data_IF_041166817947
#
_entry.id   IF_041166817947
#
_cell.length_a   1.000
_cell.length_b   1.000
_cell.length_c   1.000
_cell.angle_alpha   90.00
_cell.angle_beta   90.00
_cell.angle_gamma   90.00
#
_symmetry.space_group_name_H-M   'P 1'
#
loop_
_entity.id
_entity.type
_entity.pdbx_description
1 polymer ?
#
# COMPACT_ATOMS: atom_id res chain seq x y z
N UNK A 1 27.38 -8.63 -9.56
CA UNK A 1 26.52 -8.15 -9.42
C UNK A 1 27.24 -7.31 -10.58
N UNK A 2 26.17 -6.75 -11.91
CA UNK A 2 26.94 -5.43 -13.00
C UNK A 2 25.58 -4.19 -12.40
N UNK A 3 26.84 -3.51 -12.83
CA UNK A 3 25.86 -2.12 -12.58
C UNK A 3 26.30 -0.87 -13.65
N UNK A 4 24.88 -0.67 -14.40
CA UNK A 4 25.07 0.33 -15.19
C UNK A 4 24.17 1.36 -14.76
N UNK A 5 24.92 2.73 -15.02
CA UNK A 5 24.50 4.18 -14.72
C UNK A 5 23.44 4.82 -16.28
N UNK A 6 22.44 4.77 -16.33
CA UNK A 6 21.42 5.73 -17.10
C UNK A 6 21.34 6.81 -16.99
N UNK A 7 20.44 7.31 -17.59
CA UNK A 7 19.98 9.01 -17.91
C UNK A 7 19.88 9.73 -16.40
N UNK A 8 20.15 10.89 -16.33
CA UNK A 8 19.53 11.90 -15.24
C UNK A 8 17.97 11.21 -14.93
N UNK A 9 17.75 11.32 -13.76
CA UNK A 9 16.98 10.14 -12.95
C UNK A 9 15.47 11.41 -12.79
N UNK A 10 15.93 12.43 -12.67
CA UNK A 10 14.84 13.90 -12.12
C UNK A 10 14.89 14.33 -13.38
N UNK A 11 13.48 14.98 -13.53
CA UNK A 11 13.79 16.19 -14.48
C UNK A 11 14.36 17.81 -13.84
N UNK A 12 14.60 18.27 -14.77
CA UNK A 12 15.27 19.85 -13.92
C UNK A 12 14.38 20.41 -12.65
N UNK A 13 13.17 20.54 -12.86
CA UNK A 13 11.97 21.08 -11.79
C UNK A 13 11.62 20.26 -10.65
N UNK A 14 11.85 18.59 -10.84
CA UNK A 14 12.11 17.77 -9.71
C UNK A 14 13.56 17.47 -9.11
N UNK A 15 14.81 18.20 -9.90
CA UNK A 15 15.96 18.24 -9.17
C UNK A 15 15.98 19.50 -8.12
N UNK A 16 15.06 20.56 -8.67
CA UNK A 16 15.25 21.81 -8.26
C UNK A 16 14.28 21.75 -6.78
N UNK A 17 13.41 21.23 -6.65
CA UNK A 17 12.38 20.94 -5.50
C UNK A 17 13.72 20.02 -4.99
N UNK A 18 13.64 19.00 -5.07
CA UNK A 18 14.56 18.15 -4.12
C UNK A 18 15.83 18.78 -3.31
N UNK A 19 16.79 19.45 -4.17
CA UNK A 19 17.66 20.75 -3.82
C UNK A 19 17.22 21.59 -2.77
N UNK A 20 16.20 22.20 -3.17
CA UNK A 20 15.12 22.57 -1.88
C UNK A 20 14.69 22.01 -0.34
N UNK A 21 13.92 21.15 -0.70
CA UNK A 21 13.67 20.08 0.12
C UNK A 21 15.27 19.93 1.48
N UNK A 22 16.17 19.49 0.37
CA UNK A 22 17.26 19.26 1.39
C UNK A 22 17.78 20.04 1.92
N UNK A 23 17.89 21.57 1.45
CA UNK A 23 18.19 22.45 2.01
C UNK A 23 17.52 23.41 3.17
N UNK A 24 16.14 22.81 3.08
CA UNK A 24 15.65 23.17 4.13
C UNK A 24 15.42 22.33 5.69
N UNK A 25 16.24 21.02 5.51
CA UNK A 25 16.64 20.41 6.46
C UNK A 25 18.39 20.58 7.22
N UNK A 26 19.17 21.35 6.18
CA UNK A 26 20.21 21.59 6.31
C UNK A 26 20.95 22.62 5.11
N UNK A 27 20.85 23.88 5.03
CA UNK A 27 21.57 24.75 4.15
C UNK A 27 22.67 24.88 3.29
N UNK A 28 23.58 24.07 4.04
CA UNK A 28 25.04 23.75 3.12
C UNK A 28 24.76 22.13 2.47
N UNK A 29 24.08 21.61 2.21
CA UNK A 29 23.75 20.52 1.23
C UNK A 29 23.05 20.67 0.17
N UNK A 30 24.14 20.16 -0.73
CA UNK A 30 23.91 20.02 -2.21
C UNK A 30 23.93 19.17 -3.24
N UNK A 31 22.42 18.94 -3.86
CA UNK A 31 22.36 17.45 -4.51
C UNK A 31 22.75 17.77 -5.83
N UNK A 32 24.14 17.22 -6.22
CA UNK A 32 24.62 17.51 -7.57
C UNK A 32 23.86 17.52 -8.92
N UNK A 33 23.41 16.48 -8.62
CA UNK A 33 22.61 15.61 -9.91
C UNK A 33 22.18 13.94 -9.55
N UNK A 34 21.37 13.86 -10.19
CA UNK A 34 20.56 12.26 -10.02
C UNK A 34 20.64 11.31 -11.14
N UNK A 35 21.04 10.28 -11.06
CA UNK A 35 20.86 9.24 -12.15
C UNK A 35 20.45 7.80 -11.61
N UNK A 36 20.14 7.19 -13.11
CA UNK A 36 19.18 5.60 -12.68
C UNK A 36 20.63 4.76 -12.59
N UNK A 37 20.23 3.98 -12.15
CA UNK A 37 21.09 2.45 -11.69
C UNK A 37 20.83 1.31 -11.87
N UNK A 38 21.10 0.54 -12.77
CA UNK A 38 20.74 -0.41 -13.27
C UNK A 38 21.43 -1.63 -12.45
N UNK A 39 20.81 -2.33 -11.65
CA UNK A 39 21.70 -3.50 -11.05
C UNK A 39 20.98 -5.15 -11.67
N UNK A 40 22.32 -5.55 -11.79
CA UNK A 40 21.87 -6.78 -12.93
C UNK A 40 22.58 -8.15 -12.46
N UNK A 41 21.93 -8.86 -12.30
CA UNK A 41 22.36 -10.43 -11.51
C UNK A 41 21.91 -11.24 -12.93
N UNK A 42 23.26 -11.66 -13.37
CA UNK A 42 23.47 -12.46 -14.53
C UNK A 42 23.01 -14.18 -13.73
N UNK A 43 21.93 -14.93 -14.86
CA UNK A 43 21.90 -16.00 -14.86
C UNK A 43 23.50 -17.05 -14.44
N UNK A 44 23.58 -18.41 -13.72
CA UNK A 44 24.56 -18.90 -12.78
C UNK A 44 25.49 -19.34 -14.47
N UNK A 45 26.55 -18.81 -14.00
CA UNK A 45 27.90 -18.88 -15.15
C UNK A 45 27.76 -17.90 -16.22
N UNK A 46 26.58 -17.40 -16.58
CA UNK A 46 26.39 -16.85 -17.76
C UNK A 46 26.81 -15.41 -17.79
N UNK A 47 27.71 -15.31 -18.89
CA UNK A 47 28.57 -14.00 -19.57
C UNK A 47 26.97 -12.92 -20.09
N UNK A 48 26.77 -11.66 -19.34
CA UNK A 48 25.78 -10.69 -19.98
C UNK A 48 26.33 -9.51 -20.90
N UNK A 49 26.60 -9.39 -22.06
CA UNK A 49 27.15 -8.03 -22.95
C UNK A 49 25.97 -6.80 -22.71
N UNK A 50 27.09 -6.53 -21.77
CA UNK A 50 26.45 -5.12 -20.88
C UNK A 50 25.91 -3.90 -22.09
N UNK A 51 27.10 -4.35 -23.11
CA UNK A 51 26.37 -3.23 -23.86
C UNK A 51 24.86 -3.92 -24.79
N UNK A 52 25.04 -4.42 -25.24
CA UNK A 52 23.39 -4.95 -26.00
C UNK A 52 22.70 -4.87 -24.62
N UNK A 53 22.64 -5.08 -23.22
CA UNK A 53 21.38 -4.93 -22.36
C UNK A 53 22.03 -3.48 -22.45
N UNK A 54 22.57 -2.46 -21.79
CA UNK A 54 22.61 -1.14 -21.60
C UNK A 54 21.75 -0.76 -22.70
N UNK A 55 21.68 -0.85 -24.07
CA UNK A 55 20.84 -0.34 -25.27
C UNK A 55 19.94 -0.31 -25.01
N UNK A 56 18.99 -1.30 -24.45
CA UNK A 56 17.67 -1.75 -24.07
C UNK A 56 17.42 -0.71 -23.02
N UNK A 57 18.32 -0.92 -21.79
CA UNK A 57 17.99 -0.31 -20.60
C UNK A 57 18.55 1.38 -20.85
N UNK A 58 17.57 2.24 -21.87
CA UNK A 58 18.22 3.98 -21.88
C UNK A 58 19.74 3.64 -22.30
N UNK A 59 20.21 3.40 -23.04
CA UNK A 59 21.58 3.51 -23.41
C UNK A 59 22.75 3.49 -22.44
N UNK A 60 22.77 2.73 -21.65
CA UNK A 60 23.34 2.88 -20.39
C UNK A 60 25.01 2.62 -20.32
N UNK A 61 25.58 3.00 -19.34
CA UNK A 61 27.16 2.66 -19.31
C UNK A 61 27.75 2.04 -18.07
N UNK A 62 29.04 2.40 -18.02
CA UNK A 62 29.37 1.79 -17.04
C UNK A 62 29.05 3.18 -15.79
N UNK A 63 29.22 2.93 -14.36
CA UNK A 63 29.14 3.88 -13.30
C UNK A 63 30.08 5.18 -13.39
N UNK A 64 29.81 6.09 -13.57
CA UNK A 64 31.07 6.87 -13.05
C UNK A 64 31.44 7.14 -12.05
N UNK A 65 32.62 7.95 -11.42
CA UNK A 65 32.72 8.03 -10.08
C UNK A 65 32.53 9.14 -9.25
N UNK A 66 31.97 8.92 -8.07
CA UNK A 66 31.46 9.85 -7.26
C UNK A 66 32.02 11.19 -7.41
N UNK A 67 31.71 12.61 -7.85
CA UNK A 67 31.93 13.72 -8.03
C UNK A 67 33.18 13.92 -6.69
N UNK A 68 34.39 15.02 -6.43
CA UNK A 68 35.20 15.24 -5.98
C UNK A 68 34.31 16.04 -4.76
N UNK A 69 34.39 15.98 -3.29
CA UNK A 69 33.98 16.46 -2.10
C UNK A 69 32.76 16.03 -2.17
N UNK A 70 31.69 14.95 -2.59
CA UNK A 70 30.34 14.30 -3.03
C UNK A 70 30.46 13.00 -1.83
N UNK A 71 29.27 12.58 -1.27
CA UNK A 71 29.10 11.54 -1.59
C UNK A 71 27.77 10.94 -2.26
N UNK A 72 28.19 9.21 -2.91
CA UNK A 72 26.60 8.73 -3.58
C UNK A 72 25.83 8.27 -2.36
N UNK A 73 24.59 8.02 -2.83
CA UNK A 73 23.48 7.51 -1.92
C UNK A 73 22.81 7.04 -3.31
N UNK A 74 22.31 5.27 -2.89
CA UNK A 74 21.74 4.97 -3.85
C UNK A 74 20.93 4.85 -2.91
N UNK A 75 19.58 4.45 -3.44
CA UNK A 75 17.65 4.47 -3.34
C UNK A 75 17.65 3.56 -4.18
N UNK A 76 17.25 1.95 -3.93
CA UNK A 76 16.81 1.04 -4.15
C UNK A 76 15.49 0.61 -4.02
N UNK A 77 15.16 -0.31 -4.89
CA UNK A 77 13.62 -1.16 -3.62
C UNK A 77 14.03 -1.72 -2.53
N UNK A 78 13.05 -1.53 -1.86
CA UNK A 78 12.87 -1.90 -0.34
C UNK A 78 13.58 -3.20 -0.29
N UNK A 79 14.93 -3.54 0.08
CA UNK A 79 15.41 -4.33 0.36
C UNK A 79 14.84 -6.06 0.84
N UNK A 80 14.97 -6.85 0.12
CA UNK A 80 14.24 -8.17 0.67
C UNK A 80 12.65 -8.75 -0.30
N UNK A 81 12.75 -7.21 -1.46
CA UNK A 81 12.00 -7.30 -2.06
C UNK A 81 12.13 -7.46 -3.26
N UNK A 82 10.49 -7.97 -4.83
CA UNK A 82 11.18 -7.68 -6.02
C UNK A 82 10.40 -6.77 -6.52
N UNK A 83 10.86 -5.67 -7.16
CA UNK A 83 9.99 -4.51 -7.58
C UNK A 83 9.09 -5.09 -9.28
N UNK A 84 8.01 -4.76 -9.17
CA UNK A 84 7.06 -4.72 -10.35
C UNK A 84 7.72 -4.52 -11.37
N UNK A 85 8.63 -3.51 -11.46
CA UNK A 85 9.54 -2.91 -12.66
C UNK A 85 10.71 -3.96 -12.75
N UNK A 86 11.35 -4.55 -12.54
CA UNK A 86 12.36 -5.88 -12.43
C UNK A 86 11.75 -7.08 -13.00
N UNK A 87 10.45 -7.55 -12.31
CA UNK A 87 9.56 -8.56 -13.29
C UNK A 87 9.76 -8.38 -14.88
N UNK A 88 9.28 -7.52 -15.31
CA UNK A 88 8.86 -6.77 -16.29
C UNK A 88 10.15 -6.38 -17.44
N UNK A 89 11.00 -5.70 -16.87
CA UNK A 89 12.26 -5.43 -17.22
C UNK A 89 13.47 -6.62 -17.33
N UNK A 90 12.98 -7.72 -16.05
CA UNK A 90 13.50 -8.87 -16.25
C UNK A 90 13.16 -10.14 -17.53
N UNK A 91 12.02 -9.37 -17.97
CA UNK A 91 11.06 -10.44 -19.02
C UNK A 91 11.41 -9.96 -20.72
N UNK A 92 11.51 -8.92 -20.66
CA UNK A 92 11.80 -8.17 -21.93
C UNK A 92 13.79 -8.76 -21.99
N UNK A 93 14.37 -8.51 -21.34
CA UNK A 93 15.56 -9.01 -21.30
C UNK A 93 15.80 -10.17 -21.71
N UNK A 94 14.90 -11.04 -20.85
CA UNK A 94 15.59 -13.07 -21.17
C UNK A 94 14.76 -12.87 -22.71
N UNK A 95 13.58 -12.28 -22.65
CA UNK A 95 13.14 -12.54 -24.53
C UNK A 95 13.76 -12.19 -25.62
N UNK A 96 15.00 -10.97 -25.25
CA UNK A 96 15.46 -10.51 -26.35
C UNK A 96 16.69 -11.33 -26.22
N UNK A 97 17.21 -12.29 -25.54
CA UNK A 97 18.05 -13.42 -25.43
C UNK A 97 19.13 -13.22 -24.49
N UNK A 98 19.28 -12.57 -23.63
CA UNK A 98 20.07 -12.21 -22.56
C UNK A 98 20.17 -13.03 -21.30
N UNK A 99 21.12 -13.48 -20.60
CA UNK A 99 20.84 -14.44 -19.80
C UNK A 99 21.24 -13.84 -18.53
N UNK A 100 19.85 -13.46 -17.91
CA UNK A 100 19.65 -12.03 -17.09
C UNK A 100 18.70 -13.25 -16.16
N UNK A 101 18.84 -13.13 -14.97
CA UNK A 101 18.56 -13.86 -13.75
C UNK A 101 17.24 -12.71 -12.92
N UNK A 102 17.92 -11.65 -12.53
CA UNK A 102 17.13 -10.37 -12.18
C UNK A 102 18.01 -9.06 -12.71
N UNK A 103 17.02 -8.36 -13.00
CA UNK A 103 17.23 -6.49 -13.15
C UNK A 103 16.92 -5.79 -12.02
N UNK A 104 16.68 -4.48 -11.30
CA UNK A 104 16.49 -3.90 -10.76
C UNK A 104 16.95 -2.11 -10.79
N UNK A 105 16.22 -1.45 -11.09
CA UNK A 105 16.36 0.00 -11.22
C UNK A 105 16.12 0.78 -9.61
N UNK A 106 17.16 1.71 -9.88
CA UNK A 106 17.38 2.14 -8.31
C UNK A 106 17.52 3.83 -8.97
N UNK A 107 18.11 4.61 -7.95
CA UNK A 107 18.37 5.80 -8.59
C UNK A 107 20.08 5.91 -7.36
N UNK A 108 20.57 6.51 -8.30
CA UNK A 108 22.00 7.17 -7.49
C UNK A 108 21.75 8.99 -7.79
N UNK A 109 22.36 9.29 -6.09
CA UNK A 109 21.72 10.80 -5.81
C UNK A 109 23.25 10.91 -5.12
N UNK A 110 24.16 11.89 -6.08
CA UNK A 110 24.93 12.34 -5.71
C UNK A 110 25.01 14.03 -4.84
N UNK A 111 25.88 14.37 -3.33
CA UNK A 111 25.38 15.26 -2.71
C UNK A 111 26.65 15.41 -1.81
N UNK A 112 26.69 16.59 -1.96
CA UNK A 112 27.80 17.55 -1.31
C UNK A 112 27.70 18.05 0.36
N UNK A 113 28.00 18.18 0.98
CA UNK A 113 28.46 18.72 2.41
C UNK A 113 26.86 17.62 2.87
N UNK A 114 27.15 16.41 2.81
CA UNK A 114 26.31 15.82 3.57
C UNK A 114 26.64 15.48 5.19
N UNK A 115 25.63 16.09 5.78
CA UNK A 115 26.12 16.30 7.27
C UNK A 115 26.61 14.96 7.93
N UNK A 116 27.61 15.47 9.20
CA UNK A 116 28.10 13.94 10.02
C UNK A 116 26.94 13.46 10.92
N UNK A 117 26.24 14.51 11.39
CA UNK A 117 25.25 13.84 12.65
C UNK A 117 24.41 13.27 12.32
N UNK A 118 24.08 11.92 12.79
CA UNK A 118 23.15 10.88 12.78
C UNK A 118 21.78 10.95 12.27
N UNK A 119 21.10 12.43 12.90
CA UNK A 119 19.73 12.70 13.05
C UNK A 119 19.27 13.23 11.91
N UNK A 120 20.08 14.59 11.27
CA UNK A 120 20.18 15.72 9.62
C UNK A 120 20.47 14.62 8.78
N UNK A 121 20.92 13.56 9.54
CA UNK A 121 21.45 12.52 7.77
C UNK A 121 20.13 11.57 7.69
N UNK A 122 19.77 11.49 8.92
CA UNK A 122 18.57 10.54 8.88
C UNK A 122 16.88 11.45 8.17
N UNK A 123 17.01 12.78 8.55
CA UNK A 123 15.92 13.33 7.91
C UNK A 123 16.34 13.77 6.56
N UNK A 124 17.41 13.96 6.25
CA UNK A 124 17.70 14.10 4.75
C UNK A 124 17.29 12.74 3.77
N UNK A 125 17.56 11.59 4.29
CA UNK A 125 17.37 10.32 4.02
C UNK A 125 16.25 10.44 3.95
N UNK A 126 14.90 10.57 4.29
CA UNK A 126 13.57 10.45 4.52
C UNK A 126 13.13 11.40 2.89
N UNK A 127 13.89 12.26 2.65
CA UNK A 127 13.44 13.29 1.71
C UNK A 127 13.99 12.66 0.12
N UNK A 128 14.81 11.91 0.38
CA UNK A 128 15.74 11.30 -0.97
C UNK A 128 14.89 10.16 -1.13
N UNK A 129 14.05 9.15 -0.21
CA UNK A 129 13.43 7.98 -0.47
C UNK A 129 12.36 7.57 0.10
N UNK A 130 11.18 7.06 -0.24
CA UNK A 130 10.44 6.83 0.45
C UNK A 130 10.26 5.39 1.06
N UNK A 131 10.31 5.17 2.42
CA UNK A 131 10.84 4.18 3.27
C UNK A 131 9.64 2.88 3.21
N UNK A 132 8.51 3.29 2.46
CA UNK A 132 7.37 1.85 2.15
C UNK A 132 7.66 0.75 0.74
N UNK A 133 8.56 1.75 -0.04
CA UNK A 133 8.75 0.81 -1.20
C UNK A 133 9.96 0.80 -1.47
N UNK A 134 11.27 1.83 -0.84
CA UNK A 134 12.43 1.86 -0.78
C UNK A 134 13.54 1.76 0.30
N UNK A 135 14.36 1.72 0.15
CA UNK A 135 15.83 1.44 0.79
C UNK A 135 16.63 2.04 0.76
N UNK A 136 17.32 3.46 1.10
CA UNK A 136 18.84 3.60 1.02
C UNK A 136 19.84 3.20 1.18
N UNK A 137 20.75 3.01 0.62
CA UNK A 137 22.19 2.30 1.00
C UNK A 137 23.24 3.43 0.63
N UNK A 138 24.61 3.12 1.40
CA UNK A 138 25.32 4.44 0.94
C UNK A 138 26.40 3.79 0.28
N UNK A 139 26.45 2.55 -0.42
CA UNK A 139 27.43 1.98 -1.35
C UNK A 139 26.79 1.01 -2.57
N UNK A 140 27.18 0.98 -3.16
CA UNK A 140 26.57 0.18 -4.50
C UNK A 140 26.54 -1.26 -4.07
N UNK A 141 27.40 -2.00 -2.98
CA UNK A 141 27.67 -2.94 -2.73
C UNK A 141 26.89 -3.47 -1.67
N UNK A 142 26.30 -2.64 -1.24
CA UNK A 142 25.25 -2.60 -0.10
C UNK A 142 23.85 -3.42 -0.73
N UNK A 143 23.75 -2.43 -2.38
CA UNK A 143 23.04 -2.97 -2.91
C UNK A 143 22.10 -4.42 -3.15
N UNK A 144 23.84 -4.61 -3.20
CA UNK A 144 23.87 -6.33 -3.48
C UNK A 144 22.69 -7.51 -2.37
N UNK A 145 22.25 -6.60 -1.04
CA UNK A 145 21.67 -7.42 -0.91
C UNK A 145 19.86 -7.69 -1.00
N UNK A 146 19.70 -7.12 -1.97
CA UNK A 146 18.27 -7.30 -3.24
C UNK A 146 18.21 -8.53 -4.00
N UNK A 147 19.91 -9.49 -4.01
CA UNK A 147 19.86 -10.36 -4.71
C UNK A 147 19.71 -11.48 -3.63
N UNK A 148 20.02 -10.82 -2.51
CA UNK A 148 19.70 -12.56 -1.40
C UNK A 148 18.93 -12.81 -1.30
N UNK A 149 18.72 -14.36 -1.64
CA UNK A 149 17.19 -14.94 -1.26
C UNK A 149 17.16 -15.03 0.23
N UNK A 150 16.68 -14.94 0.88
CA UNK A 150 16.70 -15.40 2.25
C UNK A 150 16.42 -16.85 2.55
N UNK A 151 17.49 -17.71 2.88
CA UNK A 151 17.42 -19.00 3.57
C UNK A 151 16.09 -19.35 3.54
N UNK A 152 15.09 -20.39 3.02
CA UNK A 152 13.90 -21.16 3.54
C UNK A 152 14.51 -21.20 4.81
N UNK A 153 13.75 -20.70 5.97
CA UNK A 153 13.84 -20.68 7.12
C UNK A 153 12.95 -22.05 7.62
N UNK A 154 13.37 -22.49 8.47
CA UNK A 154 12.99 -23.63 9.59
C UNK A 154 11.61 -22.95 9.93
N UNK A 155 10.22 -23.53 10.38
CA UNK A 155 9.01 -23.16 10.94
C UNK A 155 9.63 -23.20 12.74
N UNK A 156 9.72 -21.95 12.88
CA UNK A 156 9.56 -21.85 14.13
C UNK A 156 8.67 -22.49 15.56
N UNK A 157 9.03 -23.00 16.70
CA UNK A 157 8.11 -23.92 17.18
C UNK A 157 8.13 -23.32 17.99
N UNK A 158 6.62 -22.21 18.90
CA UNK A 158 6.79 -21.46 20.11
C UNK A 158 5.61 -22.08 21.09
N UNK A 159 6.49 -22.31 22.32
CA UNK A 159 5.53 -23.27 23.46
C UNK A 159 4.45 -22.31 23.83
N UNK A 160 3.30 -22.83 24.14
CA UNK A 160 2.46 -21.61 25.26
C UNK A 160 2.91 -20.47 25.83
N UNK A 161 3.75 -21.25 26.60
CA UNK A 161 4.32 -19.80 28.20
C UNK A 161 5.10 -19.18 27.23
N UNK A 162 5.55 -19.37 26.02
CA UNK A 162 6.45 -18.22 25.08
C UNK A 162 5.15 -17.30 24.59
N UNK A 163 3.74 -17.60 24.26
CA UNK A 163 3.16 -16.70 23.06
C UNK A 163 3.34 -15.28 23.60
N UNK A 164 3.48 -14.62 24.98
CA UNK A 164 3.53 -13.02 25.49
C UNK A 164 5.14 -12.32 24.62
N UNK A 165 5.94 -13.43 24.81
CA UNK A 165 7.15 -13.15 24.18
C UNK A 165 6.97 -12.92 22.69
N UNK A 166 6.73 -13.81 22.06
CA UNK A 166 6.52 -14.41 20.73
C UNK A 166 5.57 -12.81 19.93
N UNK A 167 4.09 -12.65 20.98
CA UNK A 167 3.42 -11.50 20.30
C UNK A 167 4.56 -10.36 20.14
N UNK A 168 5.28 -9.72 21.12
CA UNK A 168 5.81 -8.75 21.08
C UNK A 168 7.05 -8.95 19.67
N UNK A 169 7.90 -9.89 19.66
CA UNK A 169 8.83 -10.65 19.10
C UNK A 169 8.61 -10.32 17.30
N UNK A 170 7.37 -10.92 17.20
CA UNK A 170 6.84 -11.33 15.87
C UNK A 170 5.96 -9.79 15.82
N UNK A 171 5.90 -8.98 16.41
CA UNK A 171 4.66 -7.85 16.11
C UNK A 171 3.45 -8.14 16.01
N UNK A 172 2.59 -9.37 16.37
CA UNK A 172 1.60 -9.39 16.35
C UNK A 172 0.16 -8.95 16.28
N UNK A 173 0.38 -7.84 17.79
CA UNK A 173 -0.52 -7.01 17.81
C UNK A 173 -1.39 -8.00 18.71
N UNK A 174 -1.56 -8.42 19.94
CA UNK A 174 -2.69 -9.54 20.09
C UNK A 174 -2.57 -9.05 21.42
N UNK A 175 -4.04 -8.87 22.28
CA UNK A 175 -4.50 -8.67 23.18
C UNK A 175 -4.23 -9.40 24.15
N UNK A 176 -4.48 -9.46 25.26
CA UNK A 176 -4.08 -10.65 26.51
C UNK A 176 -4.84 -11.65 26.62
N UNK A 177 -6.06 -11.38 26.63
CA UNK A 177 -8.06 -12.42 26.28
C UNK A 177 -7.02 -13.27 25.34
N UNK A 178 -6.52 -12.79 23.89
CA UNK A 178 -6.26 -13.43 22.61
C UNK A 178 -5.02 -14.38 22.73
N UNK A 179 -4.04 -13.96 23.39
CA UNK A 179 -3.18 -14.27 23.67
C UNK A 179 -3.51 -16.10 25.17
N UNK A 180 -4.14 -15.92 26.07
CA UNK A 180 -4.54 -16.44 26.97
C UNK A 180 -5.39 -17.80 26.28
N UNK A 181 -5.96 -17.00 25.34
CA UNK A 181 -6.78 -18.06 24.26
C UNK A 181 -5.82 -19.08 23.53
N UNK A 182 -5.08 -18.68 22.98
CA UNK A 182 -4.00 -19.29 21.97
C UNK A 182 -3.30 -20.14 23.09
N UNK A 183 -2.74 -19.51 24.34
CA UNK A 183 -2.05 -20.60 25.54
C UNK A 183 -3.02 -22.13 25.34
N UNK A 184 -4.18 -21.30 26.16
CA UNK A 184 -5.15 -22.81 26.38
C UNK A 184 -5.72 -23.81 24.94
N UNK A 185 -5.64 -23.43 23.83
CA UNK A 185 -5.81 -23.76 22.45
C UNK A 185 -4.59 -24.72 22.69
N UNK A 186 -3.31 -24.42 22.41
CA UNK A 186 -2.52 -25.12 21.97
C UNK A 186 -1.61 -26.04 22.87
N UNK A 187 -2.42 -25.86 24.60
CA UNK A 187 -2.01 -26.54 25.86
C UNK A 187 -3.23 -27.68 25.36
N UNK A 188 -4.55 -27.34 24.51
CA UNK A 188 -5.70 -29.18 24.68
C UNK A 188 -4.85 -29.36 23.46
N UNK A 189 -4.09 -28.90 22.31
CA UNK A 189 -3.78 -29.94 21.23
C UNK A 189 -2.46 -30.13 21.34
N UNK A 190 -2.07 -29.75 22.46
CA UNK A 190 -0.87 -30.96 23.34
C UNK A 190 0.37 -30.61 22.20
N UNK A 191 0.60 -29.51 21.44
CA UNK A 191 1.59 -29.64 20.76
C UNK A 191 2.05 -27.78 20.75
N UNK A 192 3.72 -26.83 20.12
CA UNK A 192 3.83 -25.95 19.86
C UNK A 192 2.87 -25.09 19.25
N UNK A 193 2.70 -24.01 19.03
CA UNK A 193 2.12 -23.37 17.98
C UNK A 193 3.65 -23.37 16.95
N UNK A 194 2.86 -23.17 15.85
CA UNK A 194 4.26 -22.17 14.89
C UNK A 194 4.40 -20.62 14.22
N UNK A 195 5.25 -20.32 14.17
CA UNK A 195 5.25 -18.88 13.94
C UNK A 195 4.30 -18.51 12.48
N UNK A 196 4.03 -19.39 11.73
CA UNK A 196 2.98 -18.83 10.19
C UNK A 196 1.90 -19.39 11.25
N UNK A 197 1.35 -20.47 11.96
CA UNK A 197 -0.61 -20.17 12.43
C UNK A 197 -0.30 -18.93 13.10
N UNK A 198 0.76 -18.24 14.60
CA UNK A 198 0.95 -16.96 15.03
C UNK A 198 0.43 -16.06 14.14
N UNK A 199 0.99 -15.74 13.13
CA UNK A 199 1.31 -14.58 12.64
C UNK A 199 -0.85 -15.01 11.56
N UNK A 200 -0.38 -16.13 10.98
CA UNK A 200 -2.35 -16.25 10.13
C UNK A 200 -3.27 -15.64 11.28
N UNK A 201 -3.14 -16.15 12.74
CA UNK A 201 -3.94 -16.42 13.84
C UNK A 201 -4.17 -14.53 13.83
N UNK A 202 -3.31 -14.06 13.97
CA UNK A 202 -3.25 -11.92 13.87
C UNK A 202 -3.60 -11.50 12.87
N UNK A 203 -3.57 -11.80 11.77
CA UNK A 203 -4.11 -11.54 10.63
C UNK A 203 -5.55 -11.53 10.32
N UNK A 204 -5.92 -12.85 10.63
CA UNK A 204 -7.31 -13.06 10.89
C UNK A 204 -8.41 -12.36 11.15
N UNK A 205 -7.46 -12.57 12.71
CA UNK A 205 -8.46 -11.81 14.05
C UNK A 205 -7.81 -10.41 14.25
N UNK A 206 -7.29 -9.72 13.34
CA UNK A 206 -7.33 -8.31 13.22
C UNK A 206 -8.46 -7.39 13.03
N UNK A 207 -8.03 -6.23 14.00
CA UNK A 207 -9.44 -5.02 13.46
C UNK A 207 -9.78 -4.92 12.20
N UNK A 208 -8.54 -5.07 11.26
CA UNK A 208 -8.73 -5.19 9.39
C UNK A 208 -9.99 -5.91 9.65
N UNK A 209 -9.40 -7.52 9.42
CA UNK A 209 -10.45 -8.50 9.54
C UNK A 209 -11.70 -8.28 10.14
N UNK A 210 -11.35 -8.53 10.99
CA UNK A 210 -12.88 -8.96 12.07
C UNK A 210 -13.48 -7.40 12.57
N UNK A 211 -12.80 -6.59 12.58
CA UNK A 211 -13.82 -5.40 13.16
C UNK A 211 -14.15 -5.14 14.62
N UNK A 212 -13.52 -6.23 15.16
CA UNK A 212 -13.79 -6.23 17.18
C UNK A 212 -14.50 -5.11 17.50
N UNK A 213 -13.60 -3.98 17.56
CA UNK A 213 -14.74 -2.76 18.09
C UNK A 213 -16.12 -2.69 17.56
N UNK A 214 -15.99 -2.26 16.08
CA UNK A 214 -17.10 -2.24 15.59
C UNK A 214 -18.10 -3.16 16.23
N UNK A 215 -17.98 -4.79 16.51
CA UNK A 215 -18.59 -5.88 16.70
C UNK A 215 -18.81 -5.59 18.40
N UNK A 216 -17.94 -5.06 18.62
CA UNK A 216 -17.99 -5.31 20.61
C UNK A 216 -19.32 -4.63 20.91
N UNK A 217 -20.00 -5.49 22.30
CA UNK A 217 -20.63 -4.68 23.07
C UNK A 217 -19.87 -3.53 23.87
N UNK A 218 -20.89 -2.74 24.53
CA UNK A 218 -20.21 -1.02 24.84
C UNK A 218 -21.03 -0.61 26.28
N UNK A 219 -20.83 0.33 26.81
CA UNK A 219 -21.40 0.85 27.99
C UNK A 219 -20.73 2.18 28.39
N UNK A 220 -22.04 2.71 28.23
CA UNK A 220 -21.90 4.45 28.44
C UNK A 220 -22.27 4.95 29.85
N UNK A 221 -21.68 5.21 30.54
CA UNK A 221 -21.92 6.20 31.86
C UNK A 221 -22.60 5.07 32.84
N UNK A 222 -22.18 3.90 32.33
CA UNK A 222 -22.88 2.46 33.47
C UNK A 222 -23.80 1.87 32.71
N UNK A 223 -24.50 2.45 31.55
CA UNK A 223 -25.27 1.71 30.90
C UNK A 223 -24.84 0.95 29.73
N UNK A 224 -25.30 -0.29 29.62
CA UNK A 224 -24.95 -0.96 28.67
C UNK A 224 -25.78 -0.94 27.26
N UNK A 225 -25.34 -0.82 26.22
CA UNK A 225 -25.75 -0.60 24.82
C UNK A 225 -26.58 -1.89 23.84
N UNK A 226 -27.39 -1.73 23.76
CA UNK A 226 -28.41 -2.54 22.77
C UNK A 226 -27.64 -3.16 21.62
N UNK A 227 -27.13 -2.84 21.36
CA UNK A 227 -26.31 -2.45 19.98
C UNK A 227 -25.02 -2.40 19.86
N UNK A 228 -24.08 -3.45 19.22
CA UNK A 228 -22.80 -2.92 18.43
C UNK A 228 -22.95 -1.91 17.18
N UNK A 229 -21.67 -0.94 17.35
CA UNK A 229 -21.63 0.02 16.06
C UNK A 229 -22.08 -0.56 14.86
N UNK A 230 -21.80 -1.81 14.70
CA UNK A 230 -22.13 -2.46 13.16
C UNK A 230 -23.54 -2.63 12.99
N UNK A 231 -23.70 -3.62 14.43
CA UNK A 231 -25.57 -3.86 14.51
C UNK A 231 -26.75 -2.11 13.79
N UNK A 232 -25.86 -1.18 13.99
CA UNK A 232 -26.71 0.35 14.44
C UNK A 232 -25.97 0.33 12.73
N UNK A 233 -25.51 0.61 11.99
CA UNK A 233 -24.91 0.28 10.59
C UNK A 233 -25.75 -0.75 9.92
N UNK A 234 -26.24 -1.64 10.36
CA UNK A 234 -26.95 -2.96 9.33
C UNK A 234 -28.42 -2.55 9.29
N UNK A 235 -28.86 -1.98 10.82
CA UNK A 235 -30.21 -1.41 11.09
C UNK A 235 -31.18 -0.64 9.49
N UNK A 236 -29.29 0.16 9.25
CA UNK A 236 -30.20 0.95 7.93
C UNK A 236 -30.56 0.10 7.11
N UNK A 237 -30.12 -0.52 6.96
CA UNK A 237 -30.34 -1.62 5.34
C UNK A 237 -31.27 -2.89 5.79
N UNK A 238 -31.80 -2.64 7.07
CA UNK A 238 -32.78 -3.85 7.62
C UNK A 238 -33.99 -2.96 7.32
N UNK A 239 -33.95 -1.45 7.63
CA UNK A 239 -35.32 -0.94 8.10
C UNK A 239 -35.37 -0.79 6.16
N UNK A 240 -35.13 -0.27 5.22
CA UNK A 240 -34.72 0.20 4.14
C UNK A 240 -34.43 -0.92 3.01
N UNK A 241 -34.53 -1.81 2.80
CA UNK A 241 -34.01 -2.76 2.18
C UNK A 241 -34.12 -2.93 0.49
N UNK A 242 -34.74 -1.83 0.01
CA UNK A 242 -35.27 -1.75 -1.31
C UNK A 242 -34.18 -1.40 -1.99
N UNK A 243 -34.18 -2.11 -3.48
CA UNK A 243 -33.23 -1.90 -4.70
C UNK A 243 -31.78 -2.51 -4.21
N UNK A 244 -31.51 -3.12 -2.81
CA UNK A 244 -30.27 -3.75 -2.79
C UNK A 244 -30.81 -5.01 -2.63
N UNK A 245 -29.56 -5.47 -4.10
CA UNK A 245 -29.83 -7.05 -4.40
C UNK A 245 -28.34 -8.25 -3.16
N UNK A 246 -27.44 -7.75 -2.69
CA UNK A 246 -26.99 -7.75 -1.53
C UNK A 246 -26.25 -7.08 -0.99
N UNK A 247 -26.00 -7.08 0.36
CA UNK A 247 -25.27 -6.45 0.73
C UNK A 247 -24.64 -7.48 2.33
N UNK A 248 -23.15 -6.74 2.87
CA UNK A 248 -22.92 -7.67 3.91
C UNK A 248 -22.43 -8.76 3.96
N UNK A 249 -22.74 -9.40 2.55
CA UNK A 249 -22.52 -11.16 1.92
C UNK A 249 -21.39 -11.37 1.08
N UNK A 250 -20.42 -9.98 0.45
CA UNK A 250 -19.77 -10.34 -0.86
C UNK A 250 -18.82 -9.01 -0.20
N UNK A 251 -17.48 -8.59 -1.18
CA UNK A 251 -16.79 -7.40 -1.30
C UNK A 251 -17.01 -6.24 -1.37
N UNK A 252 -18.23 -6.43 -2.25
CA UNK A 252 -19.25 -5.33 -2.47
C UNK A 252 -20.68 -5.29 -2.32
N UNK A 253 -21.08 -4.39 -2.07
CA UNK A 253 -22.67 -4.37 -2.21
C UNK A 253 -23.14 -4.34 -3.56
N UNK A 254 -24.52 -4.59 -3.57
CA UNK A 254 -25.03 -4.60 -5.14
C UNK A 254 -26.59 -4.41 -5.67
N UNK A 255 -26.96 -3.37 -5.72
CA UNK A 255 -28.52 -2.28 -6.26
C UNK A 255 -28.97 -2.35 -7.08
N UNK A 256 -30.09 -2.66 -7.44
CA UNK A 256 -30.74 -2.56 -8.68
C UNK A 256 -30.05 -1.39 -9.62
N UNK A 257 -30.21 -1.61 -10.50
CA UNK A 257 -29.60 -0.46 -12.12
C UNK A 257 -31.07 -0.71 -13.17
N UNK A 258 -31.02 0.03 -13.64
CA UNK A 258 -32.02 0.51 -14.97
C UNK A 258 -31.53 -0.17 -15.79
N UNK A 259 -32.39 -0.95 -17.03
CA UNK A 259 -32.73 -1.08 -18.43
C UNK A 259 -31.44 -0.40 -19.04
N UNK A 260 -30.88 -0.79 -19.68
CA UNK A 260 -29.80 0.07 -20.61
C UNK A 260 -29.22 -0.62 -21.83
N UNK A 261 -27.53 -0.10 -22.24
CA UNK A 261 -26.89 -0.91 -22.91
C UNK A 261 -25.76 -1.18 -22.42
N UNK A 262 -24.99 -2.28 -22.95
CA UNK A 262 -23.52 -2.73 -22.63
C UNK A 262 -22.90 -2.88 -24.19
N UNK A 263 -21.84 -2.14 -24.09
CA UNK A 263 -20.68 -2.32 -25.35
C UNK A 263 -19.89 -3.97 -24.61
N UNK A 264 -19.79 -4.67 -25.38
CA UNK A 264 -19.27 -5.90 -25.37
C UNK A 264 -18.72 -6.70 -26.50
N UNK A 265 -17.60 -7.44 -26.64
CA UNK A 265 -17.65 -8.45 -27.95
C UNK A 265 -18.68 -9.46 -27.46
N UNK A 266 -19.67 -9.60 -29.16
CA UNK A 266 -20.33 -10.76 -29.25
C UNK A 266 -19.22 -11.70 -30.01
N UNK A 267 -19.53 -13.02 -29.10
CA UNK A 267 -18.49 -13.87 -29.08
C UNK A 267 -18.40 -14.78 -30.84
N UNK A 268 -19.96 -14.18 -30.75
CA UNK A 268 -20.68 -15.39 -32.58
C UNK A 268 -19.71 -14.48 -33.74
N UNK A 269 -19.64 -13.22 -33.70
CA UNK A 269 -19.36 -12.46 -34.67
C UNK A 269 -18.05 -12.10 -34.55
N UNK A 270 -17.38 -11.90 -33.51
CA UNK A 270 -15.63 -11.25 -32.85
C UNK A 270 -16.31 -9.73 -32.62
N UNK A 271 -17.00 -8.86 -33.28
CA UNK A 271 -17.58 -7.13 -33.15
C UNK A 271 -17.88 -6.92 -32.15
N UNK A 272 -17.58 -5.73 -31.91
CA UNK A 272 -17.88 -4.93 -30.45
C UNK A 272 -19.55 -4.28 -30.86
N UNK A 273 -20.70 -4.85 -29.90
CA UNK A 273 -21.87 -4.58 -30.19
C UNK A 273 -22.70 -4.13 -28.94
N UNK A 274 -23.58 -3.07 -29.05
CA UNK A 274 -24.49 -2.57 -28.41
C UNK A 274 -25.50 -3.35 -27.49
N UNK A 275 -25.37 -4.35 -26.85
CA UNK A 275 -26.45 -5.36 -26.20
C UNK A 275 -27.03 -5.03 -25.34
N UNK A 276 -28.64 -4.59 -25.46
CA UNK A 276 -29.50 -4.17 -24.29
C UNK A 276 -29.36 -5.54 -23.21
N UNK A 277 -29.00 -4.72 -22.17
CA UNK A 277 -29.22 -5.53 -20.80
C UNK A 277 -30.39 -4.88 -19.92
N UNK A 278 -31.85 -5.75 -19.72
CA UNK A 278 -33.01 -5.41 -19.00
C UNK A 278 -32.57 -5.66 -16.97
N UNK A 279 -31.47 -6.43 -17.18
CA UNK A 279 -31.69 -7.12 -15.67
C UNK A 279 -30.25 -6.25 -14.94
N UNK A 280 -29.90 -5.09 -15.17
CA UNK A 280 -28.51 -4.26 -14.85
C UNK A 280 -28.72 -4.27 -13.38
N UNK A 281 -27.03 -4.67 -12.89
CA UNK A 281 -27.30 -4.05 -11.46
C UNK A 281 -26.04 -3.06 -11.70
N UNK A 282 -25.25 -2.74 -10.14
CA UNK A 282 -24.12 -2.02 -9.92
C UNK A 282 -23.69 -1.97 -8.64
N UNK A 283 -22.18 -2.76 -8.48
CA UNK A 283 -21.67 -2.29 -7.52
C UNK A 283 -21.88 -1.41 -7.04
N UNK A 284 -21.41 -1.69 -5.42
CA UNK A 284 -20.79 -0.03 -5.01
C UNK A 284 -19.82 -0.60 -3.61
N UNK A 285 -18.85 0.06 -3.50
CA UNK A 285 -17.47 -0.90 -2.45
C UNK A 285 -16.94 0.81 -1.80
N UNK A 286 -16.94 0.83 -0.66
CA UNK A 286 -16.17 2.30 0.11
C UNK A 286 -15.26 1.45 0.74
N UNK A 287 -14.17 1.48 0.95
CA UNK A 287 -12.98 1.27 2.23
C UNK A 287 -12.34 2.47 2.31
N UNK A 288 -11.59 2.27 3.56
CA UNK A 288 -10.57 3.17 3.76
C UNK A 288 -9.08 2.52 4.55
N UNK A 289 -8.19 3.19 3.89
CA UNK A 289 -6.72 3.11 3.15
C UNK A 289 -5.78 4.14 4.44
N UNK A 290 -6.06 3.89 5.79
CA UNK A 290 -5.39 5.13 6.55
C UNK A 290 -4.24 5.24 7.19
N UNK A 291 -3.77 3.85 7.44
CA UNK A 291 -2.42 4.19 7.97
C UNK A 291 -1.81 4.09 6.85
N UNK A 292 -1.25 3.67 5.96
CA UNK A 292 -0.39 3.90 5.00
C UNK A 292 -0.40 5.31 4.03
N UNK A 293 -1.77 5.64 3.70
CA UNK A 293 -1.80 7.07 3.71
C UNK A 293 -1.44 8.05 4.34
N UNK A 294 -1.16 7.84 5.95
CA UNK A 294 -0.35 7.97 6.86
C UNK A 294 0.97 8.51 6.65
N UNK A 295 1.66 7.61 6.62
CA UNK A 295 2.97 7.30 6.16
C UNK A 295 3.61 7.74 5.05
N UNK A 296 2.95 7.40 3.69
CA UNK A 296 3.45 7.54 2.38
C UNK A 296 2.40 8.08 1.41
N UNK A 297 1.32 9.26 2.00
CA UNK A 297 0.67 9.55 1.08
C UNK A 297 0.36 8.87 -0.45
N UNK A 298 1.21 8.93 -1.17
CA UNK A 298 1.16 8.81 -2.85
C UNK A 298 0.83 7.47 -2.77
N UNK A 299 1.52 6.51 -2.30
CA UNK A 299 2.05 5.32 -2.61
C UNK A 299 0.51 4.44 -1.56
N UNK A 300 -0.17 5.14 -0.70
CA UNK A 300 -0.73 4.66 0.74
C UNK A 300 -2.28 4.75 -0.35
N UNK A 301 -2.36 6.10 -0.67
CA UNK A 301 -3.23 6.22 -1.69
C UNK A 301 -3.52 5.71 -3.01
N UNK A 302 -2.77 5.43 -3.86
CA UNK A 302 -2.54 4.57 -4.62
C UNK A 302 -2.98 3.32 -4.34
N UNK A 303 -2.64 2.30 -3.32
CA UNK A 303 -2.83 1.35 -3.17
C UNK A 303 -4.47 0.83 -2.32
N UNK A 304 -4.93 1.73 -1.87
CA UNK A 304 -6.36 1.87 -1.27
C UNK A 304 -7.07 1.85 -2.56
N UNK A 305 -6.70 2.95 -3.59
CA UNK A 305 -7.48 2.77 -4.92
C UNK A 305 -7.50 1.63 -5.65
N UNK A 306 -6.49 0.84 -5.61
CA UNK A 306 -6.25 -0.38 -5.89
C UNK A 306 -7.17 -1.74 -5.08
N UNK A 307 -6.78 -1.91 -3.80
CA UNK A 307 -7.73 -2.43 -3.05
C UNK A 307 -9.19 -2.18 -3.46
N UNK A 308 -10.00 -1.34 -3.28
CA UNK A 308 -11.23 -0.63 -3.49
C UNK A 308 -11.68 -1.45 -4.85
N UNK A 309 -10.69 -1.19 -6.51
CA UNK A 309 -11.50 -1.89 -7.36
C UNK A 309 -10.90 -3.61 -7.55
N UNK A 310 -10.53 -3.95 -6.71
CA UNK A 310 -9.88 -5.66 -6.57
C UNK A 310 -11.40 -5.86 -5.95
N UNK A 311 -11.66 -5.58 -5.18
CA UNK A 311 -13.08 -5.60 -3.99
C UNK A 311 -14.03 -5.52 -5.22
N UNK A 312 -14.48 -4.59 -5.89
CA UNK A 312 -15.78 -4.47 -7.26
C UNK A 312 -15.17 -5.97 -7.83
N UNK A 313 -14.05 -5.98 -8.70
CA UNK A 313 -14.06 -6.93 -9.34
C UNK A 313 -14.27 -8.56 -9.03
N UNK A 314 -14.50 -8.46 -7.61
CA UNK A 314 -14.24 -9.77 -6.99
C UNK A 314 -15.81 -10.24 -6.60
N UNK A 315 -16.38 -9.06 -6.58
CA UNK A 315 -17.50 -9.37 -6.10
C UNK A 315 -18.61 -10.18 -7.40
N UNK A 316 -19.63 -11.13 -6.63
CA UNK A 316 -20.43 -12.07 -7.98
C UNK A 316 -19.47 -12.96 -8.37
N UNK A 317 -19.73 -12.78 -9.67
CA UNK A 317 -19.55 -13.67 -10.81
C UNK A 317 -18.57 -12.25 -12.14
N UNK A 318 -19.08 -11.67 -12.01
CA UNK A 318 -18.24 -10.56 -13.14
C UNK A 318 -18.54 -9.15 -12.46
N UNK A 319 -18.40 -8.58 -11.87
CA UNK A 319 -18.21 -7.44 -11.52
C UNK A 319 -16.99 -6.37 -12.05
N UNK A 320 -17.66 -5.09 -12.95
CA UNK A 320 -16.54 -4.99 -13.76
C UNK A 320 -16.60 -3.00 -13.23
N UNK A 321 -15.68 -2.87 -12.65
CA UNK A 321 -14.81 -1.43 -11.99
C UNK A 321 -15.32 -0.32 -13.15
N UNK A 322 -15.98 0.41 -12.80
CA UNK A 322 -16.43 1.95 -13.46
C UNK A 322 -15.76 2.87 -13.76
N UNK A 323 -16.06 3.52 -12.14
CA UNK A 323 -15.88 4.62 -11.89
C UNK A 323 -15.32 4.55 -10.40
N UNK A 324 -14.52 5.64 -9.83
CA UNK A 324 -13.74 6.21 -8.64
C UNK A 324 -14.28 6.78 -8.03
N UNK A 325 -13.83 6.95 -6.57
CA UNK A 325 -13.85 8.08 -5.89
C UNK A 325 -13.00 8.19 -4.58
N UNK A 326 -12.49 9.28 -4.05
CA UNK A 326 -11.24 9.66 -3.20
C UNK A 326 -11.68 10.29 -2.30
N UNK A 327 -11.73 10.20 -1.08
CA UNK A 327 -11.99 10.95 0.55
C UNK A 327 -10.99 11.06 1.00
N UNK A 328 -10.92 12.29 1.61
CA UNK A 328 -9.69 12.82 2.62
C UNK A 328 -10.22 13.63 4.17
N UNK A 329 -10.02 12.86 5.06
CA UNK A 329 -10.47 14.02 6.26
C UNK A 329 -8.93 13.95 6.78
N UNK A 330 -8.23 15.22 7.24
CA UNK A 330 -6.48 15.38 7.99
C UNK A 330 -7.03 16.19 9.00
N UNK A 331 -6.45 16.39 9.96
CA UNK A 331 -5.77 17.87 10.43
C UNK A 331 -5.66 19.04 9.89
N UNK A 332 -6.00 20.42 10.23
CA UNK A 332 -5.69 21.48 9.91
C UNK A 332 -4.06 21.66 9.25
N UNK A 333 -4.50 21.96 7.89
CA UNK A 333 -3.44 21.70 6.53
C UNK A 333 -2.05 22.37 7.11
N UNK A 334 -1.73 23.50 7.72
CA UNK A 334 -0.66 25.21 8.15
C UNK A 334 -0.11 24.72 7.07
N UNK A 335 -0.95 25.51 6.12
CA UNK A 335 -0.08 25.80 4.98
C UNK A 335 0.94 26.09 4.69
N UNK A 336 2.35 25.95 4.39
CA UNK A 336 3.69 26.90 4.58
C UNK A 336 3.42 28.41 3.65
N UNK A 337 3.55 29.38 4.66
CA UNK A 337 3.27 30.61 3.80
C UNK A 337 2.17 31.12 3.69
N UNK A 338 0.77 30.27 4.52
CA UNK A 338 -0.28 30.55 4.53
C UNK A 338 -0.81 30.05 5.88
N UNK A 339 -0.90 30.42 6.87
CA UNK A 339 -1.29 30.34 8.22
C UNK A 339 -2.69 30.98 8.29
N UNK A 340 -3.23 29.90 8.93
CA UNK A 340 -4.84 30.30 9.18
C UNK A 340 -5.11 30.80 10.53
N UNK A 341 -6.13 31.17 10.49
CA UNK A 341 -6.42 32.16 12.29
C UNK A 341 -6.87 31.19 13.24
N UNK A 342 -7.29 29.99 12.91
CA UNK A 342 -7.57 28.86 14.02
C UNK A 342 -6.70 28.06 13.80
N UNK A 343 -5.91 28.15 13.30
CA UNK A 343 -4.59 26.96 12.87
C UNK A 343 -3.61 27.39 14.49
N UNK A 344 -3.52 26.26 15.37
CA UNK A 344 -2.86 26.96 16.49
C UNK A 344 -1.20 25.40 16.43
N UNK A 345 -0.26 26.36 16.79
CA UNK A 345 1.04 24.93 16.78
C UNK A 345 0.69 24.18 17.88
N UNK A 346 0.97 22.93 17.50
CA UNK A 346 1.10 21.25 18.20
C UNK A 346 2.26 20.26 17.71
N UNK A 347 2.56 19.99 18.60
CA UNK A 347 3.47 18.53 18.41
C UNK A 347 2.44 17.69 17.24
N UNK A 348 3.66 17.25 16.12
CA UNK A 348 2.52 16.20 15.11
C UNK A 348 3.26 14.72 15.60
N UNK A 349 2.49 13.56 15.06
CA UNK A 349 3.57 12.92 15.20
C UNK A 349 4.84 12.72 14.06
N UNK A 350 6.15 11.65 14.35
CA UNK A 350 7.38 12.49 13.55
C UNK A 350 7.47 11.22 12.30
N UNK A 351 6.13 10.27 12.70
CA UNK A 351 5.98 9.06 12.07
C UNK A 351 5.58 9.08 10.85
N UNK A 352 4.37 9.92 11.01
CA UNK A 352 3.21 10.54 10.28
C UNK A 352 3.50 11.34 8.90
N UNK A 353 2.89 11.58 7.84
CA UNK A 353 2.90 13.09 7.04
C UNK A 353 2.34 14.34 7.34
N UNK A 354 2.77 15.14 7.40
CA UNK A 354 1.97 16.61 7.68
C UNK A 354 0.64 16.87 7.20
N UNK A 355 -0.55 17.22 7.74
CA UNK A 355 -1.71 17.02 6.59
C UNK A 355 -1.97 17.52 5.36
N UNK A 356 -0.78 18.66 5.26
CA UNK A 356 -0.65 19.63 3.97
C UNK A 356 -0.10 18.87 3.10
N UNK A 357 0.65 17.75 3.38
CA UNK A 357 1.43 16.95 2.24
C UNK A 357 0.70 15.54 1.62
N UNK A 358 -0.30 14.91 2.95
CA UNK A 358 -1.49 13.92 2.83
C UNK A 358 -2.51 14.66 1.56
N UNK A 359 -2.99 16.38 1.94
CA UNK A 359 -3.78 16.56 1.18
C UNK A 359 -3.38 17.01 -0.18
N UNK A 360 -1.73 16.89 -0.86
CA UNK A 360 -1.44 17.25 -2.06
C UNK A 360 -1.01 15.81 -2.62
N UNK A 361 -0.46 14.81 -2.02
CA UNK A 361 0.13 13.85 -2.48
C UNK A 361 -0.96 12.49 -2.72
N UNK A 362 -1.48 12.27 -1.70
CA UNK A 362 -2.58 11.54 -1.67
C UNK A 362 -3.83 11.39 -2.80
N UNK A 363 -4.31 12.46 -3.03
CA UNK A 363 -5.40 12.35 -4.28
C UNK A 363 -4.46 12.02 -5.73
N UNK A 364 -3.45 12.47 -5.66
CA UNK A 364 -2.64 12.27 -6.75
C UNK A 364 -2.72 10.61 -6.86
N UNK A 365 -1.90 10.68 -5.76
CA UNK A 365 -1.39 8.59 -5.94
C UNK A 365 -2.96 7.97 -6.13
N UNK A 366 -4.17 8.12 -5.39
CA UNK A 366 -5.29 7.64 -6.01
C UNK A 366 -5.62 8.04 -7.33
N UNK A 367 -5.80 8.59 -7.81
CA UNK A 367 -6.02 9.34 -9.00
C UNK A 367 -5.23 8.53 -10.26
N UNK A 368 -3.74 8.61 -9.91
CA UNK A 368 -3.06 7.45 -10.69
C UNK A 368 -3.13 6.04 -11.31
N UNK A 369 -3.29 5.58 -9.88
CA UNK A 369 -3.99 4.06 -9.86
C UNK A 369 -5.04 4.23 -10.34
N UNK A 370 -6.15 4.97 -10.66
CA UNK A 370 -7.59 4.87 -11.38
C UNK A 370 -7.20 4.68 -12.70
N UNK A 371 -6.26 5.70 -13.25
CA UNK A 371 -5.74 6.11 -14.50
C UNK A 371 -5.23 5.05 -15.48
N UNK A 372 -4.28 4.51 -14.50
CA UNK A 372 -2.99 3.39 -14.99
C UNK A 372 -4.43 2.09 -15.39
N UNK A 373 -5.34 1.59 -14.53
CA UNK A 373 -6.36 1.09 -14.82
C UNK A 373 -7.20 1.13 -15.76
N UNK A 374 -7.35 2.51 -15.96
CA UNK A 374 -8.34 2.96 -16.56
C UNK A 374 -9.67 2.93 -16.77
N UNK A 375 -9.69 3.72 -15.34
CA UNK A 375 -11.03 4.09 -14.76
C UNK A 375 -11.38 5.60 -14.36
N UNK A 376 -12.47 6.64 -14.44
CA UNK A 376 -12.06 7.73 -14.16
C UNK A 376 -12.10 7.74 -12.56
N UNK A 377 -11.78 8.51 -11.99
CA UNK A 377 -11.52 9.15 -10.61
C UNK A 377 -12.43 10.30 -10.91
N UNK A 378 -13.95 10.44 -10.25
CA UNK A 378 -15.02 11.41 -10.68
C UNK A 378 -15.76 12.55 -9.44
N UNK A 379 -15.17 11.81 -8.26
CA UNK A 379 -15.92 12.45 -7.26
C UNK A 379 -15.13 12.35 -5.86
N UNK A 380 -15.08 12.99 -5.11
CA UNK A 380 -14.59 12.83 -3.97
C UNK A 380 -14.98 13.95 -2.52
N UNK A 381 -14.32 14.42 -1.91
CA UNK A 381 -13.61 15.22 -0.85
C UNK A 381 -12.73 15.55 0.23
N UNK A 382 -12.81 16.79 -0.01
CA UNK A 382 -11.44 17.14 0.89
C UNK A 382 -12.13 18.02 2.30
N UNK A 383 -11.84 17.52 3.49
CA UNK A 383 -11.88 18.19 5.32
C UNK A 383 -10.56 17.91 5.69
N UNK A 384 -10.78 19.23 5.99
CA UNK A 384 -9.84 19.45 7.84
C UNK A 384 -10.50 19.41 8.95
N UNK A 385 -10.11 19.13 10.18
CA UNK A 385 -10.76 19.29 11.41
C UNK A 385 -9.78 19.24 12.36
N UNK A 386 -9.95 20.27 13.67
CA UNK A 386 -9.15 20.31 14.75
C UNK A 386 -10.15 20.66 16.09
N UNK A 387 -10.86 20.23 16.90
CA UNK A 387 -11.42 20.68 18.18
C UNK A 387 -10.46 20.83 19.24
N UNK A 388 -10.19 22.19 19.76
CA UNK A 388 -9.31 21.96 21.53
C UNK A 388 -10.68 21.26 22.34
N UNK A 389 -10.27 20.85 23.10
CA UNK A 389 -11.35 20.14 24.54
C UNK A 389 -11.01 21.07 25.34
N UNK A 390 -11.97 20.78 26.41
CA UNK A 390 -11.84 21.20 27.63
C UNK A 390 -10.71 21.42 28.52
N UNK A 391 -10.50 20.10 28.57
CA UNK A 391 -8.82 19.41 28.77
C UNK A 391 -7.57 19.98 28.54
N UNK A 392 -6.73 20.84 29.08
CA UNK A 392 -5.69 21.75 28.42
C UNK A 392 -4.90 20.31 27.68
N UNK A 393 -4.46 20.64 26.77
CA UNK A 393 -3.65 20.34 25.59
C UNK A 393 -4.29 19.10 24.81
N UNK A 394 -4.98 18.65 25.00
CA UNK A 394 -6.20 17.72 24.61
C UNK A 394 -6.68 18.33 23.15
N UNK A 395 -6.64 17.70 21.86
CA UNK A 395 -7.04 18.13 20.88
C UNK A 395 -7.60 16.66 19.90
N UNK A 396 -9.10 16.88 19.93
CA UNK A 396 -9.63 16.13 18.39
C UNK A 396 -8.70 16.26 17.38
N UNK A 397 -8.29 15.17 16.68
CA UNK A 397 -7.93 15.69 15.36
C UNK A 397 -7.72 14.65 14.44
N UNK A 398 -7.59 14.58 13.09
CA UNK A 398 -7.21 13.54 12.31
C UNK A 398 -5.63 13.50 11.80
N UNK A 399 -4.93 13.23 12.91
CA UNK A 399 -3.16 13.30 12.30
C UNK A 399 -3.39 11.58 11.75
N UNK A 400 -3.87 10.50 12.37
CA UNK A 400 -3.87 9.83 11.40
C UNK A 400 -5.00 9.92 10.61
N UNK A 401 -5.22 9.91 8.88
CA UNK A 401 -5.86 10.46 8.15
C UNK A 401 -7.37 9.42 8.43
N UNK A 402 -8.26 9.80 7.30
CA UNK A 402 -9.45 8.93 6.41
C UNK A 402 -8.66 9.41 5.37
N UNK A 403 -8.27 8.20 4.95
CA UNK A 403 -8.06 7.96 3.06
C UNK A 403 -9.40 6.99 3.01
N UNK A 404 -10.36 6.91 2.33
CA UNK A 404 -11.86 6.96 1.48
C UNK A 404 -11.41 6.51 0.36
N UNK A 405 -11.44 5.57 -0.31
CA UNK A 405 -11.39 4.91 -1.46
C UNK A 405 -12.56 4.39 -2.05
N UNK A 406 -13.50 4.15 -2.94
CA UNK A 406 -14.94 3.88 -3.46
C UNK A 406 -14.91 4.08 -4.42
N UNK A 407 -15.97 3.07 -5.10
CA UNK A 407 -16.19 3.12 -6.77
C UNK A 407 -17.51 2.40 -6.83
N UNK A 408 -17.87 2.68 -7.99
CA UNK A 408 -18.64 2.19 -8.93
C UNK A 408 -18.68 1.09 -9.65
N UNK A 409 -19.09 -0.09 -9.70
CA UNK A 409 -19.00 -0.83 -10.70
C UNK A 409 -20.00 -1.83 -11.70
N UNK A 410 -20.27 -2.07 -12.74
CA UNK A 410 -21.03 -2.86 -13.27
C UNK A 410 -21.52 -4.26 -12.94
N UNK A 411 -22.38 -4.69 -12.72
CA UNK A 411 -22.59 -6.43 -12.71
C UNK A 411 -24.28 -6.35 -13.44
N UNK A 412 -24.36 -7.86 -13.71
CA UNK A 412 -25.76 -8.03 -14.51
C UNK A 412 -26.40 -9.25 -13.60
N UNK A 413 -27.25 -9.04 -12.98
CA UNK A 413 -27.88 -9.32 -11.75
C UNK A 413 -27.96 -11.09 -11.66
N UNK A 414 -27.69 -11.70 -12.91
CA UNK A 414 -27.68 -13.48 -12.76
C UNK A 414 -26.28 -13.83 -12.08
N UNK A 415 -25.58 -12.63 -12.41
CA UNK A 415 -23.93 -12.70 -11.97
C UNK A 415 -23.67 -12.00 -10.15
N UNK A 416 -24.97 -11.95 -9.60
CA UNK A 416 -24.58 -11.02 -8.12
C UNK A 416 -24.45 -12.34 -7.31
N UNK A 417 -24.69 -13.37 -7.43
CA UNK A 417 -24.32 -14.88 -6.43
C UNK A 417 -22.90 -15.73 -6.92
N UNK A 418 -21.77 -15.75 -6.23
CA UNK A 418 -20.80 -16.58 -6.75
C UNK A 418 -21.87 -18.32 -6.40
N UNK A 419 -20.97 -19.21 -7.40
CA UNK A 419 -21.40 -20.38 -7.36
C UNK A 419 -20.82 -21.27 -6.26
N UNK A 420 -21.37 -22.06 -5.45
CA UNK A 420 -20.64 -23.29 -5.03
C UNK A 420 -19.52 -23.78 -5.65
N UNK A 421 -18.43 -24.66 -5.13
CA UNK A 421 -17.66 -24.94 -6.16
C UNK A 421 -18.07 -26.86 -5.99
N UNK A 422 -17.48 -27.52 -6.78
CA UNK A 422 -17.32 -29.32 -7.13
C UNK A 422 -16.85 -29.26 -7.29
N UNK A 423 -16.89 -30.89 -6.87
CA UNK A 423 -15.54 -31.85 -7.21
C UNK A 423 -15.75 -32.12 -8.33
N UNK A 424 -14.06 -31.93 -8.86
CA UNK A 424 -13.99 -31.87 -10.22
C UNK A 424 -13.93 -30.40 -10.79
N UNK A 425 -14.37 -29.40 -10.43
CA UNK A 425 -13.86 -27.84 -10.67
C UNK A 425 -12.37 -27.69 -10.85
N UNK A 426 -12.09 -27.08 -11.84
CA UNK A 426 -10.59 -26.33 -11.76
C UNK A 426 -10.50 -25.37 -11.81
N UNK A 427 -9.44 -25.02 -10.44
CA UNK A 427 -8.61 -23.73 -10.32
C UNK A 427 -7.74 -23.63 -11.29
N UNK A 428 -8.29 -21.70 -12.31
CA UNK A 428 -7.29 -21.65 -13.21
C UNK A 428 -6.31 -20.29 -12.63
N UNK A 429 -5.12 -20.31 -12.31
CA UNK A 429 -4.31 -18.98 -11.62
C UNK A 429 -3.74 -18.46 -13.52
N UNK A 430 -4.15 -17.48 -13.48
CA UNK A 430 -3.81 -16.33 -14.17
C UNK A 430 -2.97 -15.04 -13.99
N UNK A 431 -1.77 -15.24 -14.15
CA UNK A 431 -0.81 -14.03 -13.85
C UNK A 431 0.52 -13.94 -14.16
N UNK A 432 1.16 -13.20 -13.39
CA UNK A 432 2.68 -13.35 -13.44
C UNK A 432 3.54 -13.97 -12.58
N UNK A 433 4.82 -14.06 -12.16
CA UNK A 433 5.55 -14.83 -11.30
C UNK A 433 4.77 -13.83 -9.64
N UNK A 434 4.65 -14.73 -8.64
CA UNK A 434 4.67 -14.30 -7.56
C UNK A 434 6.02 -13.94 -6.69
N UNK A 435 5.54 -12.70 -6.22
CA UNK A 435 6.50 -11.16 -5.78
C UNK A 435 6.38 -11.28 -4.07
N UNK A 436 7.35 -11.12 -3.51
CA UNK A 436 7.89 -11.39 -2.11
C UNK A 436 7.33 -9.84 -1.90
N UNK A 437 6.50 -9.21 -1.16
CA UNK A 437 6.37 -7.72 -0.83
C UNK A 437 5.82 -7.70 0.73
N UNK A 438 6.06 -8.79 1.95
CA UNK A 438 5.72 -8.56 3.09
C UNK A 438 4.49 -9.19 3.94
N UNK A 439 4.77 -9.19 4.66
CA UNK A 439 3.74 -9.57 5.74
C UNK A 439 3.58 -8.58 6.73
N UNK A 440 2.16 -8.51 7.51
CA UNK A 440 1.99 -8.37 8.78
C UNK A 440 0.74 -6.94 8.50
N UNK A 441 1.12 -6.61 7.94
CA UNK A 441 0.44 -4.87 8.03
C UNK A 441 -1.15 -5.48 8.37
N UNK A 442 -1.96 -5.93 8.28
CA UNK A 442 -3.46 -6.50 8.96
C UNK A 442 -3.48 -6.37 10.45
N UNK A 443 -2.20 -7.09 11.04
CA UNK A 443 -2.08 -7.20 12.39
C UNK A 443 -1.86 -5.78 13.07
N UNK A 444 -1.23 -4.80 12.77
CA UNK A 444 -0.92 -3.79 12.61
C UNK A 444 -2.18 -2.40 13.00
N UNK A 445 -2.68 -3.20 12.26
CA UNK A 445 -4.11 -2.26 12.40
C UNK A 445 -5.08 -2.64 13.98
N UNK A 446 -4.63 -3.40 14.60
CA UNK A 446 -4.98 -3.64 15.82
C UNK A 446 -4.24 -2.76 16.83
N UNK A 447 -3.17 -2.19 16.54
CA UNK A 447 -2.63 -1.19 17.25
C UNK A 447 -2.96 -0.07 17.42
N UNK A 448 -3.02 0.60 18.71
CA UNK A 448 -3.86 2.47 18.78
C UNK A 448 -2.74 3.22 18.38
N UNK A 449 -3.47 4.47 17.52
CA UNK A 449 -3.03 5.04 16.96
C UNK A 449 -1.50 5.79 17.41
N UNK A 450 -0.47 5.76 16.90
CA UNK A 450 0.85 6.39 17.64
C UNK A 450 1.58 5.44 17.94
N UNK A 451 1.41 3.86 18.22
CA UNK A 451 2.27 2.74 19.13
C UNK A 451 2.77 1.92 17.69
N UNK A 452 2.84 2.45 16.65
CA UNK A 452 3.22 1.12 15.45
C UNK A 452 4.14 2.25 15.03
#
# INVERSE_FOLDING_TARGET
MIVLEGLPALSAFRLQRLRAECQAIHPAVEVLGTHHVYLIQARDGAAVDTGAVGAILEGCIAIAPTPAGAVSRYVVPRLGTLSPWASKAGEILRGAGHAVARVERGLRIDVANWPADAETAKRLARVLHDPMTQSIVVSIDEAAALFRVPPKGAVEHIAPADLTAANGRLGLALSEDEIAYLQEAYTQLGRPATDAELMMFAQANSEHCRHKIFNASWTIDGEEQTHSLFKMIKATHAATPQFTLTAYADNAAVVEGHPGRRFRPDLASGEYVAEPVADSAYCIKVETHNHPTAISPFPGASTGAGGEIRDEGATGRGGKPKAGLTGFTVSHLRIPGAPQPWEQPRALNPRMAPAFEIMRDGPLGAAAFNNEFGRPALSGYFRSFELPTETPGLVRAYDKPIMLAGGLGAIDRGQVKKLGLRDGDLVIVIGGPAMLIGLGGGAASSLASGQS
#
